data_IF_853656332190
#
_entry.id   IF_853656332190
#
_cell.length_a   1.000
_cell.length_b   1.000
_cell.length_c   1.000
_cell.angle_alpha   90.00
_cell.angle_beta   90.00
_cell.angle_gamma   90.00
#
_symmetry.space_group_name_H-M   'P 1'
#
loop_
_entity.id
_entity.type
_entity.pdbx_description
1 polymer ?
#
# COMPACT_ATOMS: atom_id res chain seq x y z
N UNK A 1 5.91 -29.91 -5.52
CA UNK A 1 5.22 -29.98 -6.30
C UNK A 1 4.20 -30.24 -5.97
N UNK A 2 2.42 -29.69 -5.65
CA UNK A 2 1.66 -30.34 -5.53
C UNK A 2 1.09 -31.08 -6.49
N UNK A 3 0.96 -32.29 -6.03
CA UNK A 3 -0.02 -33.62 -6.80
C UNK A 3 -1.43 -33.35 -7.15
N UNK A 4 -2.18 -32.53 -7.11
CA UNK A 4 -3.25 -32.37 -7.20
C UNK A 4 -3.40 -32.08 -8.34
N UNK A 5 -4.93 -32.28 -9.21
CA UNK A 5 -5.26 -31.38 -10.45
C UNK A 5 -5.78 -30.14 -10.25
N UNK A 6 -5.14 -28.73 -11.02
CA UNK A 6 -5.37 -27.96 -11.50
C UNK A 6 -6.62 -28.11 -11.29
N UNK A 7 -7.41 -26.48 -10.55
CA UNK A 7 -8.48 -26.06 -10.40
C UNK A 7 -9.07 -25.15 -10.19
N UNK A 8 -10.20 -23.99 -11.02
CA UNK A 8 -10.41 -22.87 -10.67
C UNK A 8 -11.35 -22.74 -9.27
N UNK A 9 -11.28 -21.50 -8.69
CA UNK A 9 -12.29 -21.46 -7.82
C UNK A 9 -13.61 -20.03 -7.91
N UNK A 10 -14.39 -20.05 -7.21
CA UNK A 10 -15.34 -18.52 -7.10
C UNK A 10 -14.26 -17.72 -6.65
N UNK A 11 -13.91 -16.31 -7.34
CA UNK A 11 -12.75 -15.28 -6.68
C UNK A 11 -14.28 -14.34 -5.96
N UNK A 12 -15.74 -13.98 -6.01
CA UNK A 12 -16.39 -13.56 -4.99
C UNK A 12 -16.43 -14.26 -4.17
N UNK A 13 -16.74 -15.99 -4.21
CA UNK A 13 -17.41 -16.46 -3.13
C UNK A 13 -15.86 -16.75 -2.04
N UNK A 14 -14.75 -16.69 -2.43
CA UNK A 14 -13.63 -16.43 -1.79
C UNK A 14 -13.12 -15.02 -1.40
N UNK A 15 -13.59 -13.97 -1.59
CA UNK A 15 -13.50 -12.66 -1.17
C UNK A 15 -14.75 -12.49 -0.16
N UNK A 16 -16.14 -13.31 0.03
CA UNK A 16 -17.17 -13.52 1.38
C UNK A 16 -16.43 -14.10 2.28
N UNK A 17 -15.54 -15.09 2.26
CA UNK A 17 -15.25 -16.35 3.08
C UNK A 17 -14.19 -15.37 3.85
N UNK A 18 -13.49 -14.62 3.01
CA UNK A 18 -12.07 -14.17 3.70
C UNK A 18 -12.42 -12.79 4.16
N UNK A 19 -13.68 -12.25 4.15
CA UNK A 19 -14.31 -10.53 4.25
C UNK A 19 -13.57 -9.86 5.66
N UNK A 20 -13.74 -11.15 6.61
CA UNK A 20 -13.34 -10.83 7.82
C UNK A 20 -11.64 -10.53 8.24
N UNK A 21 -11.11 -11.21 7.37
CA UNK A 21 -9.60 -10.56 7.35
C UNK A 21 -9.13 -9.19 6.25
N UNK A 22 -10.46 -8.65 5.50
CA UNK A 22 -10.28 -7.55 4.52
C UNK A 22 -10.31 -6.04 5.42
N UNK A 23 -10.63 -6.26 6.12
CA UNK A 23 -10.46 -4.78 7.58
C UNK A 23 -9.60 -4.80 8.69
N UNK A 24 -9.30 -3.24 9.26
CA UNK A 24 -7.85 -3.22 10.12
C UNK A 24 -8.86 -4.54 11.64
N UNK A 25 -7.55 -5.08 12.22
CA UNK A 25 -6.14 -4.28 12.07
C UNK A 25 -5.32 -5.36 10.85
N UNK A 26 -5.25 -6.10 9.98
CA UNK A 26 -4.93 -6.70 8.77
C UNK A 26 -5.32 -6.29 7.81
N UNK A 27 -6.46 -5.66 7.12
CA UNK A 27 -6.54 -5.07 5.78
C UNK A 27 -6.41 -5.83 4.71
N UNK A 28 -5.80 -7.02 4.66
CA UNK A 28 -5.26 -7.59 3.05
C UNK A 28 -5.36 -9.10 3.01
N UNK A 29 -5.59 -9.59 2.48
CA UNK A 29 -5.24 -11.29 2.16
C UNK A 29 -4.46 -11.92 1.24
N UNK A 30 -3.14 -12.86 0.65
CA UNK A 30 -3.16 -13.32 -0.38
C UNK A 30 -4.03 -14.06 -0.69
N UNK A 31 -4.56 -13.89 -2.68
CA UNK A 31 -5.44 -15.18 -3.03
C UNK A 31 -4.18 -16.37 -3.08
N UNK A 32 -3.29 -16.42 -3.24
CA UNK A 32 -2.24 -17.11 -3.65
C UNK A 32 -1.05 -17.60 -2.93
N UNK A 33 -0.85 -18.16 -1.79
CA UNK A 33 0.13 -18.41 -0.69
C UNK A 33 1.43 -18.28 -1.78
N UNK A 34 1.45 -19.86 -2.63
CA UNK A 34 2.35 -20.18 -3.03
C UNK A 34 3.01 -19.50 -4.36
N UNK A 35 2.15 -18.06 -5.13
CA UNK A 35 2.26 -17.93 -6.44
C UNK A 35 3.50 -17.10 -6.27
N UNK A 36 4.35 -17.22 -7.77
CA UNK A 36 4.97 -16.26 -8.20
C UNK A 36 4.72 -14.79 -8.02
N UNK A 37 3.91 -14.71 -8.76
CA UNK A 37 3.11 -13.26 -8.42
C UNK A 37 2.51 -13.06 -6.97
N UNK A 38 2.60 -12.11 -6.84
CA UNK A 38 2.07 -11.02 -5.26
C UNK A 38 0.68 -11.14 -5.99
N UNK A 39 -0.65 -11.98 -5.82
CA UNK A 39 -2.11 -11.50 -6.13
C UNK A 39 -2.64 -11.42 -4.61
N UNK A 40 -3.24 -9.96 -4.05
CA UNK A 40 -4.07 -10.22 -2.72
C UNK A 40 -5.08 -9.08 -3.11
N UNK A 41 -6.09 -9.43 -2.53
CA UNK A 41 -7.18 -8.57 -1.52
C UNK A 41 -6.68 -7.80 -0.68
N UNK A 42 -7.16 -6.20 -1.14
CA UNK A 42 -6.98 -5.28 0.49
C UNK A 42 -8.21 -4.76 0.51
N UNK A 43 -8.71 -4.52 1.75
CA UNK A 43 -9.97 -4.04 2.23
C UNK A 43 -9.55 -2.40 2.85
N UNK A 44 -10.94 -1.69 3.20
CA UNK A 44 -11.10 -1.12 3.60
C UNK A 44 -11.92 -0.48 5.07
N UNK A 45 -11.76 0.36 5.42
CA UNK A 45 -10.90 1.56 5.79
C UNK A 45 -9.43 1.25 5.87
N UNK A 46 -8.40 2.08 5.22
CA UNK A 46 -7.12 1.79 5.24
C UNK A 46 -6.92 3.29 4.82
N UNK A 47 -5.61 4.03 5.71
CA UNK A 47 -5.08 5.03 5.34
C UNK A 47 -3.86 5.58 5.71
N UNK A 48 -2.62 5.93 5.33
CA UNK A 48 -1.31 5.44 5.61
C UNK A 48 -0.91 6.82 5.24
N UNK A 49 0.90 7.38 5.59
CA UNK A 49 1.20 8.04 5.63
C UNK A 49 2.67 8.04 4.65
N UNK A 50 3.15 6.56 4.75
CA UNK A 50 4.49 6.92 3.70
C UNK A 50 3.78 6.22 1.99
N UNK A 51 5.18 6.59 1.35
CA UNK A 51 4.84 6.04 0.18
C UNK A 51 5.74 4.81 -0.06
N UNK A 52 5.29 3.59 -0.90
CA UNK A 52 6.16 2.72 -1.31
C UNK A 52 6.68 3.12 -2.91
N UNK A 53 7.99 3.07 -2.53
CA UNK A 53 8.90 2.73 -3.78
C UNK A 53 8.69 1.25 -4.27
N UNK A 54 8.04 0.72 -5.17
CA UNK A 54 7.94 -0.43 -5.25
C UNK A 54 8.85 -1.05 -6.82
N UNK A 55 9.82 -1.98 -6.91
CA UNK A 55 10.67 -2.26 -7.98
C UNK A 55 9.90 -2.90 -9.26
N UNK A 56 8.61 -2.95 -9.34
CA UNK A 56 7.91 -3.93 -10.09
C UNK A 56 6.47 -3.14 -10.56
N UNK A 57 6.20 -3.10 -11.63
CA UNK A 57 5.01 -3.07 -11.74
C UNK A 57 3.71 -3.59 -10.61
N UNK A 58 2.93 -2.41 -10.41
CA UNK A 58 1.20 -3.05 -9.54
C UNK A 58 0.21 -2.70 -10.60
N UNK A 59 -0.82 -3.73 -10.68
CA UNK A 59 -1.53 -3.68 -11.38
C UNK A 59 -3.09 -3.33 -9.95
N UNK A 60 -3.59 -2.53 -10.18
CA UNK A 60 -4.91 -2.50 -9.62
C UNK A 60 -6.25 -2.44 -10.91
N UNK A 61 -6.92 -3.49 -9.66
CA UNK A 61 -8.42 -3.41 -10.16
C UNK A 61 -9.33 -3.05 -8.82
N UNK A 62 -10.36 -2.24 -8.67
CA UNK A 62 -10.82 -1.44 -7.45
C UNK A 62 -12.86 -2.71 -8.00
N UNK A 63 -12.66 -3.11 -6.99
CA UNK A 63 -13.76 -4.48 -7.06
C UNK A 63 -15.08 -3.27 -6.35
N UNK A 64 -15.06 -2.79 -5.05
CA UNK A 64 -15.82 -2.35 -4.68
C UNK A 64 -15.72 -1.11 -4.07
N UNK A 65 -16.63 -0.25 -3.74
CA UNK A 65 -16.23 1.31 -3.45
C UNK A 65 -14.58 1.78 -3.72
N UNK A 66 -14.68 3.23 -3.73
CA UNK A 66 -13.56 4.36 -4.38
C UNK A 66 -12.33 3.78 -3.66
N UNK A 67 -11.09 4.32 -4.19
CA UNK A 67 -9.98 4.94 -3.53
C UNK A 67 -9.19 5.69 -4.17
N UNK A 68 -8.56 6.20 -3.87
CA UNK A 68 -7.24 7.36 -4.02
C UNK A 68 -5.73 6.43 -3.90
N UNK A 69 -5.31 6.83 -5.24
CA UNK A 69 -3.70 6.38 -4.88
C UNK A 69 -2.84 7.93 -5.66
N UNK A 70 -2.23 8.01 -3.99
CA UNK A 70 -1.70 9.17 -4.10
C UNK A 70 -0.18 8.92 -4.44
N UNK A 71 -0.02 9.96 -5.44
CA UNK A 71 1.57 9.69 -6.36
C UNK A 71 2.42 11.10 -5.40
N UNK A 72 3.38 10.37 -5.45
CA UNK A 72 4.92 11.54 -5.64
C UNK A 72 5.90 11.33 -6.58
N UNK A 73 5.88 11.89 -7.47
CA UNK A 73 6.45 11.94 -8.82
C UNK A 73 7.43 13.36 -9.18
N UNK A 74 8.65 13.30 -9.56
CA UNK A 74 9.43 14.63 -10.52
C UNK A 74 8.88 15.61 -9.15
N UNK A 75 8.90 15.55 -7.71
CA UNK A 75 9.10 16.49 -6.64
C UNK A 75 7.56 17.24 -6.83
N UNK A 76 6.35 16.44 -7.66
CA UNK A 76 5.33 17.12 -7.28
C UNK A 76 4.44 16.05 -7.00
N UNK A 77 3.29 16.25 -6.51
CA UNK A 77 2.06 15.28 -5.71
C UNK A 77 0.74 15.71 -5.93
N UNK A 78 0.15 15.02 -6.27
CA UNK A 78 -1.06 14.18 -6.74
C UNK A 78 -1.57 12.99 -6.34
N UNK A 79 -3.13 12.98 -6.91
CA UNK A 79 -3.92 11.70 -6.75
C UNK A 79 -4.34 11.16 -7.54
N UNK A 80 -4.31 10.13 -8.11
CA UNK A 80 -4.99 9.56 -9.06
C UNK A 80 -6.02 8.39 -8.40
N UNK A 81 -7.32 9.05 -8.75
CA UNK A 81 -8.79 8.33 -8.53
C UNK A 81 -9.25 6.96 -9.17
N UNK A 82 -9.14 6.05 -8.50
CA UNK A 82 -9.30 4.54 -8.79
C UNK A 82 -11.04 4.19 -8.29
N UNK A 83 -11.88 4.30 -9.00
CA UNK A 83 -13.36 4.00 -8.57
C UNK A 83 -13.42 2.80 -8.69
N UNK A 84 -14.63 2.55 -8.25
CA UNK A 84 -15.33 1.13 -8.53
C UNK A 84 -15.50 0.33 -9.78
N UNK A 85 -15.08 -0.47 -10.52
CA UNK A 85 -14.93 -1.20 -11.54
C UNK A 85 -13.63 -0.67 -12.39
N UNK A 86 -12.99 0.29 -11.65
CA UNK A 86 -11.86 1.12 -12.62
C UNK A 86 -10.37 -0.31 -12.33
N UNK A 87 -9.28 -0.09 -13.26
CA UNK A 87 -8.26 -0.87 -13.68
C UNK A 87 -7.38 0.43 -13.78
N UNK A 88 -5.83 0.10 -13.14
CA UNK A 88 -4.73 1.31 -13.09
C UNK A 88 -3.58 0.10 -13.14
N UNK A 89 -2.54 0.32 -14.06
CA UNK A 89 -1.03 -0.28 -14.09
C UNK A 89 -0.33 0.93 -13.86
N UNK A 90 0.11 0.70 -12.20
CA UNK A 90 1.64 1.52 -11.86
C UNK A 90 2.84 1.27 -12.29
N UNK A 91 3.74 2.38 -12.87
CA UNK A 91 4.76 2.03 -13.35
C UNK A 91 6.11 1.76 -12.21
N UNK A 92 6.52 0.75 -11.91
CA UNK A 92 7.92 0.65 -11.59
C UNK A 92 8.28 1.71 -10.99
N UNK A 93 8.81 2.11 -9.39
CA UNK A 93 9.33 3.44 -9.13
C UNK A 93 8.15 4.52 -8.74
N UNK A 94 7.44 4.63 -9.40
CA UNK A 94 6.39 5.76 -9.02
C UNK A 94 6.07 5.45 -7.56
N UNK A 95 6.24 6.68 -6.78
CA UNK A 95 5.89 6.73 -5.17
C UNK A 95 4.63 6.85 -4.94
N UNK A 96 3.64 5.73 -4.39
CA UNK A 96 2.67 5.75 -4.45
C UNK A 96 2.26 5.14 -3.09
N UNK A 97 1.11 5.85 -2.50
CA UNK A 97 0.41 5.65 -1.19
C UNK A 97 -1.14 5.21 -1.19
N UNK A 98 -1.49 4.06 -0.81
CA UNK A 98 -2.84 3.50 -1.64
C UNK A 98 -3.57 4.21 -0.55
N UNK A 99 -4.85 4.77 -0.79
CA UNK A 99 -6.12 5.27 0.35
C UNK A 99 -7.36 4.57 0.17
N UNK A 100 -7.60 3.95 1.06
CA UNK A 100 -9.00 3.46 0.93
C UNK A 100 -10.31 3.73 2.34
N UNK A 101 -10.33 4.99 2.15
CA UNK A 101 -11.19 5.73 2.94
C UNK A 101 -12.08 4.95 3.45
N UNK A 102 -12.94 4.57 2.36
CA UNK A 102 -14.74 3.82 2.58
C UNK A 102 -14.62 2.30 3.72
N UNK A 103 -15.38 2.30 5.11
CA UNK A 103 -15.39 0.76 5.22
C UNK A 103 -16.03 -0.16 3.95
N UNK A 104 -15.70 -1.62 3.91
CA UNK A 104 -15.64 -2.30 3.12
C UNK A 104 -15.74 -1.91 1.77
N UNK A 105 -14.73 -1.12 1.27
CA UNK A 105 -14.35 -0.90 0.06
C UNK A 105 -13.23 -2.16 -0.25
N UNK A 106 -13.35 -2.72 -1.43
CA UNK A 106 -12.15 -4.11 -1.56
C UNK A 106 -11.30 -3.92 -3.11
N UNK A 107 -10.35 -4.08 -3.50
CA UNK A 107 -9.39 -3.77 -4.36
C UNK A 107 -8.23 -5.20 -4.85
N UNK A 108 -7.84 -5.30 -5.41
CA UNK A 108 -7.39 -6.33 -6.27
C UNK A 108 -5.86 -6.25 -6.50
N UNK A 109 -4.93 -6.23 -5.97
CA UNK A 109 -3.38 -5.60 -6.33
C UNK A 109 -2.86 -7.05 -7.40
N UNK A 110 -2.17 -6.84 -7.95
CA UNK A 110 -1.07 -8.78 -8.19
C UNK A 110 0.10 -7.68 -8.77
N UNK A 111 1.01 -8.05 -8.35
CA UNK A 111 2.52 -7.61 -8.57
C UNK A 111 3.39 -8.91 -9.34
N UNK A 112 4.39 -8.63 -9.81
CA UNK A 112 5.29 -9.68 -10.49
C UNK A 112 6.55 -10.00 -8.71
N UNK A 113 6.91 -11.22 -9.13
CA UNK A 113 7.75 -11.42 -8.05
C UNK A 113 8.55 -10.45 -8.28
N UNK A 114 9.94 -10.17 -7.09
CA UNK A 114 10.67 -9.33 -7.31
C UNK A 114 11.77 -10.00 -5.97
N UNK A 115 12.51 -11.41 -6.39
CA UNK A 115 13.33 -11.98 -5.74
C UNK A 115 14.53 -11.66 -5.10
N UNK A 116 15.24 -10.29 -5.51
CA UNK A 116 16.49 -9.44 -5.41
C UNK A 116 16.04 -8.17 -5.27
N UNK A 117 15.28 -7.78 -5.45
CA UNK A 117 15.06 -6.14 -5.25
C UNK A 117 14.86 -5.88 -3.91
N UNK A 118 14.64 -4.65 -3.35
CA UNK A 118 14.34 -4.13 -2.34
C UNK A 118 13.23 -3.33 -2.28
N UNK A 119 12.44 -2.96 -1.51
CA UNK A 119 11.13 -2.03 -1.35
C UNK A 119 11.34 -1.07 -0.62
N UNK A 120 11.54 0.22 -1.17
CA UNK A 120 11.78 1.34 -0.45
C UNK A 120 10.18 2.00 -0.01
N UNK A 121 10.16 2.55 1.26
CA UNK A 121 9.26 3.38 2.04
C UNK A 121 9.34 4.42 2.31
N UNK A 122 8.56 5.96 2.16
CA UNK A 122 9.08 7.01 2.11
C UNK A 122 7.99 8.02 2.69
N UNK A 123 8.57 8.69 3.46
CA UNK A 123 7.69 9.77 4.22
C UNK A 123 8.23 10.97 3.93
N UNK A 124 6.84 12.09 3.43
CA UNK A 124 7.41 13.29 3.00
C UNK A 124 6.56 14.11 3.62
N UNK A 125 7.29 14.92 4.02
CA UNK A 125 7.03 16.79 4.56
C UNK A 125 5.63 17.27 4.12
N UNK A 126 4.48 17.41 5.12
CA UNK A 126 3.07 17.70 4.16
C UNK A 126 3.07 19.37 4.55
N UNK A 127 4.21 19.84 5.13
CA UNK A 127 4.28 21.58 4.85
C UNK A 127 5.30 21.79 3.63
N UNK A 128 6.69 21.05 3.20
CA UNK A 128 7.04 21.69 2.33
C UNK A 128 7.57 20.59 1.36
N UNK A 129 6.72 19.20 1.30
CA UNK A 129 7.40 18.28 0.36
C UNK A 129 8.29 17.26 0.11
N UNK A 130 9.53 18.02 1.16
CA UNK A 130 10.72 16.97 1.28
C UNK A 130 10.31 15.67 1.85
N UNK A 131 11.33 15.18 0.87
CA UNK A 131 11.60 13.66 2.12
C UNK A 131 12.35 13.66 3.70
N UNK A 132 11.63 13.03 4.16
CA UNK A 132 11.57 13.08 5.57
C UNK A 132 12.65 11.90 6.07
N UNK A 133 12.34 10.74 5.58
CA UNK A 133 12.75 9.40 5.99
C UNK A 133 12.58 8.68 4.81
N UNK A 134 13.40 7.79 4.38
CA UNK A 134 13.31 6.83 3.64
C UNK A 134 14.03 5.38 4.18
N UNK A 135 13.14 3.92 4.52
CA UNK A 135 13.80 2.61 4.77
C UNK A 135 13.86 1.91 3.52
N UNK A 136 14.55 0.95 3.31
CA UNK A 136 14.97 -0.21 2.03
C UNK A 136 14.93 -1.07 2.78
N UNK A 137 14.21 -2.08 3.01
CA UNK A 137 13.96 -3.67 3.12
C UNK A 137 13.28 -4.28 1.65
N UNK A 138 14.13 -5.39 2.41
CA UNK A 138 13.70 -6.85 1.42
C UNK A 138 12.66 -7.56 1.38
N UNK A 139 11.67 -7.17 1.36
CA UNK A 139 10.36 -7.28 1.66
C UNK A 139 9.90 -9.06 1.78
N UNK A 140 9.89 -10.06 2.87
CA UNK A 140 9.66 -11.34 2.69
C UNK A 140 8.33 -11.71 3.06
N UNK A 141 7.76 -11.10 4.11
CA UNK A 141 6.82 -11.27 5.08
C UNK A 141 6.25 -9.48 5.23
N UNK A 142 5.29 -8.88 4.34
CA UNK A 142 4.46 -7.99 4.84
C UNK A 142 4.15 -7.63 6.15
N UNK A 143 3.74 -8.73 6.92
CA UNK A 143 2.99 -8.25 7.96
C UNK A 143 4.13 -8.11 8.87
N UNK A 144 4.77 -9.33 8.62
CA UNK A 144 5.79 -9.42 9.70
C UNK A 144 7.37 -8.27 9.80
N UNK A 145 7.64 -7.95 8.23
CA UNK A 145 9.07 -7.41 7.89
C UNK A 145 8.42 -5.58 8.66
N UNK A 146 7.39 -5.36 7.98
CA UNK A 146 7.19 -3.73 7.26
C UNK A 146 6.66 -2.86 9.05
N UNK A 147 5.89 -3.49 9.93
CA UNK A 147 5.22 -3.07 11.49
C UNK A 147 6.37 -2.41 12.22
N UNK A 148 7.40 -2.91 12.55
CA UNK A 148 8.79 -2.66 13.78
C UNK A 148 9.30 -1.74 13.24
N UNK A 149 9.30 -1.57 11.41
CA UNK A 149 10.02 -0.22 11.02
C UNK A 149 9.45 1.12 10.96
N UNK A 150 7.61 0.40 10.49
CA UNK A 150 7.39 1.45 10.55
C UNK A 150 7.41 2.52 12.21
N UNK A 151 6.74 1.79 13.38
CA UNK A 151 6.67 2.08 14.77
C UNK A 151 8.24 2.64 15.32
N UNK A 152 9.56 1.96 14.47
CA UNK A 152 10.54 3.00 15.06
C UNK A 152 10.87 4.22 14.32
N UNK A 153 10.20 4.42 13.11
CA UNK A 153 10.05 6.14 12.73
C UNK A 153 9.09 7.02 13.29
N UNK A 154 7.83 6.11 13.56
CA UNK A 154 6.88 6.89 14.26
C UNK A 154 7.23 7.24 15.94
N UNK A 155 7.78 6.26 16.07
CA UNK A 155 8.25 6.56 17.53
C UNK A 155 9.02 7.72 17.92
N UNK A 156 10.24 8.23 16.72
CA UNK A 156 11.31 8.86 16.52
C UNK A 156 10.68 10.33 16.22
N UNK A 157 10.81 11.61 16.85
CA UNK A 157 10.39 12.70 16.67
C UNK A 157 11.89 13.23 15.68
N UNK A 158 12.99 12.79 16.25
CA UNK A 158 13.74 13.34 15.39
C UNK A 158 13.98 12.47 13.78
N UNK A 159 13.76 11.78 13.67
CA UNK A 159 12.99 10.95 12.38
C UNK A 159 12.57 11.87 11.56
N UNK A 160 11.36 12.17 12.19
CA UNK A 160 10.23 12.65 12.02
C UNK A 160 9.65 14.18 11.59
N UNK A 161 11.51 14.55 12.18
CA UNK A 161 11.28 16.15 12.17
C UNK A 161 12.31 16.42 10.42
N UNK A 162 11.38 17.13 9.67
CA UNK A 162 12.03 17.65 8.38
C UNK A 162 12.89 18.52 8.38
N UNK A 163 14.18 17.97 7.57
CA UNK A 163 15.20 18.32 8.11
C UNK A 163 15.74 19.98 6.78
N UNK A 164 14.59 20.32 6.05
CA UNK A 164 14.48 21.08 5.47
C UNK A 164 13.36 22.43 6.21
N UNK A 165 12.51 21.98 6.92
CA UNK A 165 11.39 23.24 7.21
C UNK A 165 11.42 22.92 8.64
N UNK A 166 11.86 21.98 9.35
CA UNK A 166 11.38 22.01 10.74
C UNK A 166 9.96 21.39 11.30
N UNK A 167 9.49 21.06 10.40
CA UNK A 167 8.41 20.50 10.50
C UNK A 167 8.42 19.17 11.11
N UNK A 168 7.23 18.91 12.10
CA UNK A 168 7.17 17.76 12.75
C UNK A 168 6.30 16.67 11.43
N UNK A 169 6.46 15.73 11.05
CA UNK A 169 5.10 14.79 10.15
C UNK A 169 4.49 14.21 11.02
N UNK A 170 3.65 13.82 11.10
CA UNK A 170 2.19 13.77 11.95
C UNK A 170 3.03 11.98 12.44
N UNK A 171 2.92 11.21 11.35
CA UNK A 171 3.76 10.04 11.60
C UNK A 171 2.52 9.07 11.25
N UNK A 172 2.02 8.11 12.21
CA UNK A 172 1.12 7.25 11.53
C UNK A 172 -0.45 7.83 11.24
N UNK A 173 -0.68 8.88 11.21
CA UNK A 173 -2.25 9.46 11.27
C UNK A 173 -2.28 10.23 10.54
N UNK A 174 -2.65 10.39 9.12
CA UNK A 174 -2.82 11.22 8.14
C UNK A 174 -3.67 12.79 8.89
N UNK A 175 -3.21 13.80 7.95
CA UNK A 175 -4.27 15.29 8.54
C UNK A 175 -6.04 14.57 7.66
N UNK A 176 -7.13 15.22 8.45
CA UNK A 176 -7.53 14.70 8.05
C UNK A 176 -8.10 15.17 6.61
N UNK A 177 -7.75 16.39 5.71
CA UNK A 177 -8.14 16.08 4.51
C UNK A 177 -6.95 15.64 3.51
N UNK A 178 -6.37 15.09 4.22
CA UNK A 178 -5.29 13.93 3.40
C UNK A 178 -5.72 13.24 2.16
N UNK A 179 -7.53 12.80 2.74
CA UNK A 179 -7.51 11.35 2.19
C UNK A 179 -9.28 12.18 1.46
N UNK A 180 -9.76 13.35 0.40
CA UNK A 180 -10.84 12.99 0.10
C UNK A 180 -10.81 12.45 -1.37
N UNK A 181 -12.34 11.82 -1.37
CA UNK A 181 -12.78 10.97 -2.66
C UNK A 181 -14.14 12.22 -3.12
#
# INVERSE_FOLDING_TARGET
>A
MATGRLHAFNFQTWIGENQHLLKPPVGNKKVFEDGEMTVQVVGGPNARTDYHDDPVEEFFYQIKGDMVLKIAENGSFYDVPIREGDVFLLPAHVRHSPQRPQPGSVGLVVEAARPNDVDGFEWFCFTCGALVHRIEVKVQHLVKDLPPLYEAFYADDTARTCKKCGALHPGRTPPAEWVSL
#
